data_IF_305119157829
#
_entry.id   IF_305119157829
#
_cell.length_a   1.000
_cell.length_b   1.000
_cell.length_c   1.000
_cell.angle_alpha   90.00
_cell.angle_beta   90.00
_cell.angle_gamma   90.00
#
_symmetry.space_group_name_H-M   'P 1'
#
loop_
_entity.id
_entity.type
_entity.pdbx_description
1 polymer ?
#
# COMPACT_ATOMS: atom_id res chain seq x y z
N UNK A 1 -14.43 -12.64 -9.14
CA UNK A 1 -13.73 -12.10 -8.53
C UNK A 1 -12.67 -11.76 -8.11
N UNK A 2 -12.59 -10.32 -7.77
CA UNK A 2 -11.59 -9.28 -7.58
C UNK A 2 -10.42 -9.52 -6.44
N UNK A 3 -9.29 -9.57 -6.89
CA UNK A 3 -8.66 -9.87 -5.94
C UNK A 3 -7.77 -8.09 -5.96
N UNK A 4 -7.99 -7.15 -6.55
CA UNK A 4 -7.79 -5.87 -6.32
C UNK A 4 -8.74 -5.07 -5.55
N UNK A 5 -7.63 -4.43 -4.74
CA UNK A 5 -8.29 -3.90 -3.66
C UNK A 5 -7.84 -2.22 -3.33
N UNK A 6 -8.71 -1.58 -3.32
CA UNK A 6 -8.84 0.18 -3.67
C UNK A 6 -7.86 0.69 -2.27
N UNK A 7 -7.31 1.36 -2.15
CA UNK A 7 -6.44 2.07 -0.43
C UNK A 7 -6.70 3.21 -0.65
N UNK A 8 -7.51 3.30 0.07
CA UNK A 8 -7.50 5.23 0.39
C UNK A 8 -7.07 5.74 1.78
N UNK A 9 -6.49 6.63 2.13
CA UNK A 9 -6.09 7.12 2.92
C UNK A 9 -6.48 8.58 3.02
N UNK A 10 -7.01 9.02 4.19
CA UNK A 10 -8.03 10.46 4.39
C UNK A 10 -8.74 10.94 3.30
N UNK A 11 -9.40 9.84 2.56
CA UNK A 11 -10.50 10.19 1.57
C UNK A 11 -9.35 9.87 0.21
N UNK A 12 -8.51 9.75 0.29
CA UNK A 12 -7.65 9.92 -0.66
C UNK A 12 -7.44 8.85 -1.53
N UNK A 13 -7.00 8.94 -3.02
CA UNK A 13 -6.52 7.54 -3.34
C UNK A 13 -5.00 7.16 -2.99
N UNK A 14 -4.53 5.93 -2.15
CA UNK A 14 -2.91 6.29 -2.03
C UNK A 14 -2.66 5.18 -2.92
N UNK A 15 -3.31 3.70 -3.69
CA UNK A 15 -3.44 2.98 -4.30
C UNK A 15 -3.93 1.96 -4.87
N UNK A 16 -3.94 1.17 -4.90
CA UNK A 16 -4.41 -0.50 -5.06
C UNK A 16 -3.24 -1.88 -4.90
N UNK A 17 -3.75 -2.63 -4.44
CA UNK A 17 -3.40 -3.66 -3.94
C UNK A 17 -3.83 -5.02 -4.76
N UNK A 18 -2.78 -5.55 -5.38
CA UNK A 18 -3.35 -6.55 -6.13
C UNK A 18 -2.79 -7.82 -5.50
N UNK A 19 -3.62 -8.58 -5.43
CA UNK A 19 -3.09 -10.12 -5.10
C UNK A 19 -2.46 -10.99 -6.24
N UNK A 20 -1.11 -11.68 -5.73
CA UNK A 20 -0.21 -12.56 -6.76
C UNK A 20 0.21 -13.72 -5.96
N UNK A 21 0.20 -14.74 -6.57
CA UNK A 21 0.60 -15.53 -5.94
C UNK A 21 1.81 -15.66 -4.72
N UNK A 22 2.67 -14.58 -4.88
CA UNK A 22 3.66 -14.42 -4.05
C UNK A 22 3.14 -13.90 -2.44
N UNK A 23 2.05 -12.82 -3.06
CA UNK A 23 1.57 -12.18 -2.21
C UNK A 23 0.49 -10.83 -2.43
N UNK A 24 0.41 -10.19 -1.58
CA UNK A 24 -0.45 -8.70 -2.25
C UNK A 24 0.51 -7.46 -2.57
N UNK A 25 0.85 -6.87 -3.59
CA UNK A 25 1.92 -5.51 -4.43
C UNK A 25 0.82 -4.78 -4.14
N UNK A 26 1.28 -3.46 -4.01
CA UNK A 26 0.86 -2.32 -4.10
C UNK A 26 1.28 -1.65 -5.37
N UNK A 27 0.52 -0.61 -6.18
CA UNK A 27 0.42 0.25 -6.89
C UNK A 27 -0.01 1.53 -6.48
N UNK A 28 1.21 2.42 -6.40
CA UNK A 28 0.94 3.53 -6.23
C UNK A 28 -0.01 4.22 -7.11
N UNK A 29 -1.02 5.14 -6.61
CA UNK A 29 -1.55 5.86 -7.14
C UNK A 29 -0.80 7.62 -7.49
N UNK A 30 -0.11 7.67 -6.68
CA UNK A 30 0.57 9.30 -6.80
C UNK A 30 2.05 8.40 -6.04
N UNK A 31 2.94 9.82 -6.50
CA UNK A 31 4.63 9.37 -5.50
C UNK A 31 4.20 9.23 -4.26
N UNK A 32 3.65 9.69 -3.46
CA UNK A 32 3.74 9.70 -2.25
C UNK A 32 4.37 8.12 -1.50
N UNK A 33 3.66 7.44 -2.40
CA UNK A 33 3.32 6.13 -1.84
C UNK A 33 4.26 5.11 -2.93
N UNK A 34 4.94 5.58 -3.85
CA UNK A 34 6.03 4.65 -4.46
C UNK A 34 6.80 3.82 -3.50
N UNK A 35 7.16 3.74 -2.06
CA UNK A 35 7.43 3.02 -1.84
C UNK A 35 7.21 1.94 -1.22
N UNK A 36 5.64 1.67 -1.35
CA UNK A 36 4.90 0.74 -1.06
C UNK A 36 5.29 -0.58 -2.01
N UNK A 37 5.49 -0.03 -3.55
CA UNK A 37 6.04 -0.69 -4.15
C UNK A 37 6.58 -1.80 -4.61
N UNK A 38 7.73 -1.90 -3.70
CA UNK A 38 8.60 -3.02 -3.78
C UNK A 38 7.93 -4.13 -2.91
N UNK A 39 8.02 -3.91 -1.67
CA UNK A 39 7.41 -5.24 -0.62
C UNK A 39 6.50 -5.88 -1.16
N UNK A 40 6.47 -7.11 -0.35
CA UNK A 40 4.87 -7.48 -0.67
C UNK A 40 4.07 -7.62 0.72
N UNK A 41 3.26 -7.51 0.52
CA UNK A 41 2.68 -7.61 1.75
C UNK A 41 1.85 -9.19 2.01
N UNK A 42 1.13 -9.24 3.07
CA UNK A 42 0.31 -11.02 3.56
C UNK A 42 -0.76 -10.92 3.15
N UNK A 43 -1.46 -9.53 3.26
CA UNK A 43 -2.65 -9.30 2.75
C UNK A 43 -3.08 -7.60 2.72
N UNK A 44 -4.24 -7.09 2.02
CA UNK A 44 -4.74 -5.82 1.68
C UNK A 44 -4.54 -4.91 2.75
N UNK A 45 -5.12 -5.40 4.17
CA UNK A 45 -5.29 -4.63 5.61
C UNK A 45 -3.49 -4.29 5.71
N UNK A 46 -2.69 -5.18 5.67
CA UNK A 46 -1.06 -4.65 6.41
C UNK A 46 -0.70 -3.72 4.83
N UNK A 47 -1.33 -3.94 3.47
CA UNK A 47 -0.95 -2.99 3.15
C UNK A 47 -1.39 -1.30 3.16
N UNK A 48 -2.46 -1.35 3.46
CA UNK A 48 -3.57 -0.37 4.16
C UNK A 48 -2.53 0.07 4.71
N UNK A 49 -2.26 -0.60 6.03
CA UNK A 49 -1.73 -0.07 7.19
C UNK A 49 -0.31 0.37 6.64
N UNK A 50 0.66 0.14 5.74
CA UNK A 50 1.92 0.91 5.37
C UNK A 50 1.50 2.12 4.79
N UNK A 51 0.12 2.05 4.04
CA UNK A 51 0.07 2.94 3.31
C UNK A 51 -0.64 4.40 4.43
N UNK A 52 -1.34 4.31 5.48
CA UNK A 52 -1.70 5.39 6.37
C UNK A 52 -0.55 5.48 7.37
N UNK A 53 0.56 4.82 7.58
CA UNK A 53 2.00 4.87 8.16
C UNK A 53 2.57 5.97 7.40
N UNK A 54 2.57 5.93 5.97
CA UNK A 54 3.36 6.63 5.51
C UNK A 54 3.03 7.85 5.31
N UNK A 55 1.67 8.37 5.37
CA UNK A 55 0.92 9.41 4.89
C UNK A 55 1.05 10.07 6.38
N UNK A 56 1.00 9.64 7.41
CA UNK A 56 1.45 10.33 9.02
C UNK A 56 2.74 10.16 8.96
N UNK A 57 4.13 10.32 8.16
CA UNK A 57 5.38 10.21 8.52
C UNK A 57 5.53 9.54 9.37
N UNK A 58 4.88 7.92 9.44
CA UNK A 58 5.49 7.49 10.55
C UNK A 58 6.12 6.17 9.59
N UNK A 59 6.22 6.23 8.96
CA UNK A 59 7.41 5.13 7.82
C UNK A 59 8.57 6.00 7.68
N UNK A 60 9.63 5.82 8.78
CA UNK A 60 10.67 6.12 9.11
C UNK A 60 11.54 5.46 8.77
N UNK A 61 12.43 5.03 7.75
CA UNK A 61 13.25 4.24 8.20
C UNK A 61 14.05 4.38 8.68
N UNK A 62 14.27 4.99 10.01
CA UNK A 62 15.07 5.20 10.48
C UNK A 62 16.24 4.49 10.40
N UNK A 63 16.17 4.68 9.95
CA UNK A 63 16.90 3.80 9.77
C UNK A 63 17.97 3.58 10.40
#
# INVERSE_FOLDING_TARGET
>A
MSDTYIIEVSSKPAGIVVRDPAGYRFFAATHRFNRLEGPLFRNAREAERAAIRLANGDFQLVA
#
